data_IF_975339035278
#
_entry.id   IF_975339035278
#
_cell.length_a   1.000
_cell.length_b   1.000
_cell.length_c   1.000
_cell.angle_alpha   90.00
_cell.angle_beta   90.00
_cell.angle_gamma   90.00
#
_symmetry.space_group_name_H-M   'P 1'
#
loop_
_entity.id
_entity.type
_entity.pdbx_description
1 polymer ?
#
# COMPACT_ATOMS: atom_id res chain seq x y z
N UNK A 1 -4.02 3.23 -13.80
CA UNK A 1 -2.54 2.85 -13.74
C UNK A 1 -1.52 3.04 -12.42
N UNK A 2 -2.32 4.26 -11.47
CA UNK A 2 -1.65 4.35 -10.09
C UNK A 2 -1.52 2.96 -9.45
N UNK A 3 -2.19 2.40 -9.15
CA UNK A 3 -1.62 0.83 -8.35
C UNK A 3 -1.07 -0.01 -9.02
N UNK A 4 -1.05 -0.06 -10.54
CA UNK A 4 0.20 -1.30 -11.26
C UNK A 4 1.25 -0.40 -11.32
N UNK A 5 2.12 1.30 -11.39
CA UNK A 5 3.19 1.47 -11.25
C UNK A 5 3.52 1.43 -9.75
N UNK A 6 2.77 1.55 -9.10
CA UNK A 6 3.10 1.80 -7.46
C UNK A 6 4.04 0.02 -6.94
N UNK A 7 4.85 0.58 -6.76
CA UNK A 7 5.75 -0.92 -5.77
C UNK A 7 6.04 -0.36 -4.16
N UNK A 8 5.25 -2.19 -3.63
CA UNK A 8 5.86 -1.90 -2.19
C UNK A 8 7.28 -2.28 -2.26
N UNK A 9 7.79 -1.86 -0.70
CA UNK A 9 8.33 -3.46 -0.76
C UNK A 9 8.65 -3.63 0.66
N UNK A 10 8.76 -5.20 0.77
CA UNK A 10 8.58 -5.45 2.03
C UNK A 10 9.48 -5.47 3.26
N UNK A 11 9.08 -5.40 4.78
CA UNK A 11 7.77 -5.56 4.95
C UNK A 11 6.88 -4.40 5.25
N UNK A 12 5.17 -5.35 5.17
CA UNK A 12 3.99 -4.08 4.71
C UNK A 12 3.01 -4.82 5.71
N UNK A 13 2.46 -4.56 6.83
CA UNK A 13 1.39 -4.58 7.94
C UNK A 13 0.16 -4.06 7.15
N UNK A 14 -0.84 -5.77 7.86
CA UNK A 14 -1.84 -5.13 7.96
C UNK A 14 -2.33 -3.66 8.12
N UNK A 15 -3.20 -2.54 7.51
CA UNK A 15 -2.95 -1.29 7.82
C UNK A 15 -2.08 -0.36 7.46
N UNK A 16 -1.23 -0.58 7.02
CA UNK A 16 -0.42 0.48 6.68
C UNK A 16 -0.84 0.63 5.12
N UNK A 17 -0.79 2.69 5.04
CA UNK A 17 -1.24 2.97 4.17
C UNK A 17 -0.58 2.94 3.30
N UNK A 18 -0.59 2.56 1.59
CA UNK A 18 0.19 2.15 0.82
C UNK A 18 -0.01 3.61 -0.16
N UNK A 19 -1.19 4.01 -0.24
CA UNK A 19 -1.08 5.50 -1.01
C UNK A 19 -2.08 6.08 -0.04
N UNK A 20 -1.81 7.44 0.05
CA UNK A 20 -2.53 8.32 0.66
C UNK A 20 -3.06 9.51 -0.49
N UNK A 21 -4.48 10.08 0.04
CA UNK A 21 -5.58 10.30 -0.23
C UNK A 21 -5.21 10.22 -2.38
N UNK A 22 -6.12 9.15 -2.45
CA UNK A 22 -6.05 8.47 -4.07
C UNK A 22 -6.91 9.24 -4.68
N UNK A 23 -6.10 9.41 -6.16
CA UNK A 23 -7.06 11.01 -7.09
C UNK A 23 -8.14 12.16 -6.12
N UNK A 24 -7.21 12.70 -5.36
CA UNK A 24 -7.91 14.03 -4.45
C UNK A 24 -9.20 13.22 -3.52
N UNK A 25 -9.61 12.15 -4.04
CA UNK A 25 -10.84 11.24 -3.20
C UNK A 25 -11.05 11.62 -1.99
N UNK A 26 -10.07 11.63 -1.08
CA UNK A 26 -10.19 11.78 0.20
C UNK A 26 -9.80 10.08 1.12
N UNK A 27 -9.64 9.64 0.18
CA UNK A 27 -9.46 7.91 0.44
C UNK A 27 -8.28 7.19 0.47
N UNK A 28 -7.93 6.53 1.13
CA UNK A 28 -6.34 6.05 1.48
C UNK A 28 -6.66 4.78 1.11
N UNK A 29 -5.39 4.35 0.61
CA UNK A 29 -5.73 2.76 0.05
C UNK A 29 -4.34 1.92 1.14
N UNK A 30 -5.00 0.85 1.93
CA UNK A 30 -4.05 0.57 2.89
C UNK A 30 -4.00 -1.13 2.43
N UNK A 31 -3.05 -1.72 2.96
CA UNK A 31 -2.36 -3.13 2.77
C UNK A 31 -3.02 -4.12 3.53
N UNK A 32 -4.03 -4.60 2.89
CA UNK A 32 -5.40 -6.12 3.51
C UNK A 32 -4.51 -6.72 4.46
N UNK A 33 -3.25 -6.86 3.64
CA UNK A 33 -2.05 -8.13 4.46
C UNK A 33 -1.20 -7.89 4.12
N UNK A 34 -0.33 -8.36 5.51
CA UNK A 34 0.75 -8.28 6.18
C UNK A 34 1.53 -9.16 5.02
N UNK A 35 3.03 -8.68 4.66
CA UNK A 35 4.12 -8.99 4.23
C UNK A 35 5.21 -9.34 4.90
N UNK A 36 5.77 -10.46 5.27
CA UNK A 36 7.32 -10.35 5.68
C UNK A 36 8.09 -10.26 4.60
N UNK A 37 9.41 -9.40 4.91
CA UNK A 37 10.49 -10.13 4.57
C UNK A 37 10.97 -11.03 4.48
N UNK A 38 11.50 -11.80 3.74
CA UNK A 38 12.30 -13.15 3.17
C UNK A 38 13.73 -12.53 3.40
N UNK A 39 14.33 -13.33 4.53
CA UNK A 39 15.88 -13.12 4.56
C UNK A 39 16.37 -13.89 3.41
#
# INVERSE_FOLDING_TARGET
>A
KILKETKVKAPVKRGDVVIQNILDTGSDIIATRSVNRKK
#
